data_IF_769942885946
#
_entry.id   IF_769942885946
#
_cell.length_a   1.000
_cell.length_b   1.000
_cell.length_c   1.000
_cell.angle_alpha   90.00
_cell.angle_beta   90.00
_cell.angle_gamma   90.00
#
_symmetry.space_group_name_H-M   'P 1'
#
loop_
_entity.id
_entity.type
_entity.pdbx_description
1 polymer ?
#
# COMPACT_ATOMS: atom_id res chain seq x y z
N UNK A 1 32.72 27.97 27.41
CA UNK A 1 31.86 28.90 27.73
C UNK A 1 30.30 28.04 28.56
N UNK A 2 30.87 28.28 30.01
CA UNK A 2 29.85 27.79 31.32
C UNK A 2 28.38 29.15 31.86
N UNK A 3 27.50 28.41 31.06
CA UNK A 3 25.97 29.24 31.29
C UNK A 3 25.67 28.82 32.89
N UNK A 4 26.42 27.94 33.57
CA UNK A 4 26.08 28.12 34.94
C UNK A 4 26.67 29.00 35.10
N UNK A 5 27.81 29.32 35.39
CA UNK A 5 28.42 30.36 35.97
C UNK A 5 28.12 31.60 35.45
N UNK A 6 27.55 31.72 33.95
CA UNK A 6 26.79 33.41 33.46
C UNK A 6 25.47 33.45 34.11
N UNK A 7 24.74 32.45 34.60
CA UNK A 7 23.38 32.82 34.87
C UNK A 7 23.52 32.83 36.41
N UNK A 8 24.64 32.27 37.11
CA UNK A 8 25.13 32.50 38.52
C UNK A 8 25.49 34.28 38.49
N UNK A 9 26.36 34.72 37.34
CA UNK A 9 26.54 36.06 37.35
C UNK A 9 25.65 37.25 37.17
N UNK A 10 24.71 36.55 36.28
CA UNK A 10 23.29 37.32 36.06
C UNK A 10 22.79 37.64 37.42
N UNK A 11 22.50 36.65 38.06
CA UNK A 11 21.46 36.53 39.50
C UNK A 11 22.26 37.39 40.47
N UNK A 12 23.56 37.20 40.43
CA UNK A 12 24.31 38.35 41.43
C UNK A 12 24.01 39.89 41.23
N UNK A 13 24.23 40.25 39.81
CA UNK A 13 24.55 41.46 39.76
C UNK A 13 22.98 41.85 39.71
N UNK A 14 21.95 40.79 39.21
CA UNK A 14 20.27 41.41 39.56
C UNK A 14 20.37 41.82 41.10
N UNK A 15 20.58 40.94 41.47
CA UNK A 15 20.68 41.09 43.49
C UNK A 15 21.38 42.15 43.93
N UNK A 16 22.45 42.76 43.77
CA UNK A 16 23.32 43.42 43.71
C UNK A 16 22.41 45.01 43.44
N UNK A 17 21.61 44.99 42.62
CA UNK A 17 20.52 46.08 41.95
C UNK A 17 19.53 46.06 42.36
N UNK A 18 19.28 44.78 44.12
CA UNK A 18 17.70 44.97 44.48
C UNK A 18 16.55 44.59 44.14
N UNK A 19 17.24 44.01 42.87
CA UNK A 19 15.56 43.71 41.94
C UNK A 19 15.44 42.40 41.75
N UNK A 20 13.91 42.02 42.27
CA UNK A 20 13.53 40.58 41.77
C UNK A 20 13.29 40.21 40.12
N UNK A 21 13.48 39.10 40.30
CA UNK A 21 13.13 38.21 38.80
C UNK A 21 12.38 38.76 38.06
N UNK A 22 11.00 39.36 38.66
CA UNK A 22 9.94 39.62 37.92
C UNK A 22 10.50 41.21 37.15
N UNK A 23 11.39 41.81 38.33
CA UNK A 23 11.52 43.60 37.82
C UNK A 23 11.97 43.23 36.91
N UNK A 24 13.51 42.57 36.80
CA UNK A 24 14.30 41.93 35.60
C UNK A 24 13.61 41.53 34.42
N UNK A 25 12.55 40.88 34.48
CA UNK A 25 11.83 40.64 33.23
C UNK A 25 10.74 41.95 32.57
N UNK A 26 10.16 42.43 33.61
CA UNK A 26 9.52 43.39 33.02
C UNK A 26 10.47 44.77 32.49
N UNK A 27 11.77 45.00 33.17
CA UNK A 27 12.76 46.03 32.21
C UNK A 27 13.21 45.23 30.52
N UNK A 28 12.92 44.33 30.68
CA UNK A 28 13.60 43.60 29.54
C UNK A 28 12.28 43.27 28.46
N UNK A 29 10.89 43.37 28.48
CA UNK A 29 10.02 42.88 28.20
C UNK A 29 10.14 41.63 27.97
N UNK A 30 10.22 40.68 29.02
CA UNK A 30 10.20 39.10 28.80
C UNK A 30 9.68 38.58 29.62
N UNK A 31 9.25 37.50 29.69
CA UNK A 31 8.72 36.69 30.97
C UNK A 31 9.78 36.17 32.07
N UNK A 32 9.27 36.14 33.52
CA UNK A 32 10.01 35.75 34.95
C UNK A 32 10.14 34.54 34.79
N UNK A 33 9.75 33.41 33.69
CA UNK A 33 10.46 31.88 33.61
C UNK A 33 11.53 32.21 32.91
N UNK A 34 11.57 32.93 32.06
CA UNK A 34 12.71 33.11 31.13
C UNK A 34 13.88 33.59 32.19
N UNK A 35 13.81 34.77 32.77
CA UNK A 35 15.07 35.13 33.75
C UNK A 35 15.43 34.07 34.70
N UNK A 36 14.29 33.34 35.00
CA UNK A 36 14.74 32.16 35.96
C UNK A 36 15.66 31.28 35.31
N UNK A 37 15.15 31.08 34.18
CA UNK A 37 16.27 29.85 33.10
C UNK A 37 17.24 30.46 32.89
N UNK A 38 17.76 31.60 32.30
CA UNK A 38 19.12 32.17 32.25
C UNK A 38 20.00 32.31 33.88
N UNK A 39 19.42 32.68 34.69
CA UNK A 39 20.29 32.44 36.12
C UNK A 39 20.55 31.06 36.76
N UNK A 40 19.82 30.20 36.31
CA UNK A 40 19.70 28.81 36.58
C UNK A 40 20.39 28.43 35.30
N UNK A 41 21.30 29.06 34.37
CA UNK A 41 21.78 28.51 33.11
C UNK A 41 21.62 27.47 32.22
N UNK A 42 20.03 27.30 32.17
CA UNK A 42 19.38 26.09 31.47
C UNK A 42 19.54 26.66 29.91
N UNK A 43 19.53 27.93 29.49
CA UNK A 43 19.92 28.88 28.13
C UNK A 43 20.23 30.35 28.40
N UNK A 44 20.90 30.62 27.65
CA UNK A 44 21.10 32.03 27.33
C UNK A 44 19.69 32.68 26.48
N UNK A 45 19.55 33.93 27.28
CA UNK A 45 18.64 34.97 26.48
C UNK A 45 19.48 35.04 24.91
N UNK A 46 18.16 35.36 24.15
CA UNK A 46 18.46 35.59 22.88
C UNK A 46 19.19 37.16 22.63
N UNK A 47 20.33 36.85 21.76
CA UNK A 47 21.04 37.72 21.31
C UNK A 47 20.63 38.82 21.29
N UNK A 48 19.48 39.47 20.90
CA UNK A 48 18.96 40.60 20.79
C UNK A 48 18.25 41.34 22.03
N UNK A 49 18.62 40.28 23.24
CA UNK A 49 18.59 40.66 24.27
C UNK A 49 19.70 41.75 25.27
N UNK A 50 20.43 41.06 24.79
CA UNK A 50 21.83 40.64 25.09
C UNK A 50 22.21 42.60 25.74
N UNK A 51 21.78 43.39 24.59
CA UNK A 51 22.11 44.98 25.18
C UNK A 51 21.15 45.58 25.84
N UNK A 52 20.04 45.36 25.98
CA UNK A 52 19.45 45.83 27.08
C UNK A 52 19.37 44.55 28.29
N UNK A 53 20.08 43.79 28.42
CA UNK A 53 20.41 42.87 29.56
C UNK A 53 21.59 43.37 30.57
N UNK A 54 22.62 43.92 29.74
CA UNK A 54 23.67 44.54 29.72
C UNK A 54 23.54 45.53 30.67
N UNK A 55 22.60 46.57 29.74
CA UNK A 55 22.34 48.15 30.08
C UNK A 55 21.77 47.63 31.72
N UNK A 56 20.58 46.78 31.71
CA UNK A 56 19.55 46.64 33.02
C UNK A 56 20.73 46.16 33.86
N UNK A 57 21.54 45.49 34.00
CA UNK A 57 22.48 44.59 35.09
C UNK A 57 23.58 45.77 35.23
N UNK A 58 24.07 46.94 34.25
CA UNK A 58 25.23 47.69 34.49
C UNK A 58 26.41 46.96 34.15
N UNK A 59 26.54 45.70 33.44
CA UNK A 59 27.68 44.90 33.04
C UNK A 59 27.85 45.49 31.41
N UNK A 60 29.15 45.01 30.88
CA UNK A 60 29.40 44.59 30.08
C UNK A 60 28.97 43.21 29.13
N UNK A 61 29.22 43.54 27.88
CA UNK A 61 28.96 42.25 26.90
C UNK A 61 29.89 41.04 27.71
N UNK A 62 31.19 41.52 27.43
CA UNK A 62 32.22 40.76 27.66
C UNK A 62 32.35 40.36 29.44
N UNK A 63 31.57 41.00 30.14
CA UNK A 63 31.40 40.60 31.74
C UNK A 63 30.25 39.47 31.73
N UNK A 64 29.37 39.78 31.01
CA UNK A 64 28.29 38.73 30.99
C UNK A 64 28.53 37.63 30.18
N UNK A 65 29.34 37.41 29.46
CA UNK A 65 29.63 36.35 28.33
C UNK A 65 30.82 35.61 29.13
N UNK A 66 31.95 36.19 30.31
CA UNK A 66 32.58 35.61 30.95
C UNK A 66 31.78 35.09 32.26
N UNK A 67 30.89 35.72 32.56
CA UNK A 67 29.52 35.57 33.67
C UNK A 67 31.37 36.18 35.20
N UNK A 68 31.57 36.69 35.01
CA UNK A 68 32.79 37.20 35.98
C UNK A 68 33.06 38.95 35.32
N UNK A 69 32.90 39.58 37.19
CA UNK A 69 33.63 40.70 36.72
C UNK A 69 35.17 41.35 35.86
N UNK A 70 35.58 41.76 34.41
CA UNK A 70 36.88 42.04 33.79
C UNK A 70 37.63 42.95 34.47
N UNK A 71 38.70 43.12 34.40
CA UNK A 71 40.08 43.97 34.53
C UNK A 71 40.18 44.36 33.28
N UNK A 72 40.54 46.04 32.83
CA UNK A 72 41.29 46.51 31.56
C UNK A 72 42.00 45.77 31.04
N UNK A 73 42.55 44.79 31.81
CA UNK A 73 43.97 43.95 30.88
C UNK A 73 43.22 42.80 30.26
N UNK A 74 42.00 42.59 30.51
CA UNK A 74 41.68 41.01 30.50
C UNK A 74 40.82 41.05 29.12
N UNK A 75 40.22 42.19 29.33
CA UNK A 75 38.84 42.00 28.25
C UNK A 75 39.84 41.46 26.88
N UNK A 76 40.47 41.97 26.07
CA UNK A 76 41.27 41.25 24.72
C UNK A 76 40.78 39.69 24.49
N UNK A 77 41.76 38.91 25.39
CA UNK A 77 42.27 37.38 25.44
C UNK A 77 40.50 36.85 25.72
N UNK A 78 39.54 37.46 26.82
CA UNK A 78 38.86 36.83 27.17
C UNK A 78 37.38 36.94 25.83
N UNK A 79 37.58 38.40 25.30
CA UNK A 79 36.82 38.35 24.46
C UNK A 79 36.82 37.51 22.97
N UNK A 80 37.77 37.37 22.57
CA UNK A 80 38.15 35.76 21.39
C UNK A 80 37.38 34.44 21.88
N UNK A 81 38.38 34.35 23.41
CA UNK A 81 37.62 32.99 23.63
C UNK A 81 35.66 32.58 24.02
N UNK A 82 35.66 34.04 24.49
CA UNK A 82 33.83 33.89 24.63
C UNK A 82 33.55 33.76 23.45
N UNK A 83 33.63 34.74 22.07
CA UNK A 83 33.08 34.57 20.25
C UNK A 83 33.28 33.22 20.16
N UNK A 84 34.53 32.17 20.66
CA UNK A 84 34.65 30.77 20.06
C UNK A 84 33.54 30.12 20.75
N UNK A 85 32.90 30.34 22.08
CA UNK A 85 32.58 29.23 22.85
C UNK A 85 30.87 29.40 22.51
N UNK A 86 30.48 31.05 22.40
CA UNK A 86 29.10 31.18 21.77
C UNK A 86 29.03 30.31 20.21
N UNK A 87 29.79 30.42 19.47
CA UNK A 87 30.15 30.33 17.81
C UNK A 87 29.86 27.89 18.19
N UNK A 88 30.56 27.97 19.05
CA UNK A 88 30.73 26.13 19.41
C UNK A 88 28.89 25.86 19.67
N UNK A 89 28.65 26.60 20.76
CA UNK A 89 26.91 26.42 21.42
C UNK A 89 25.87 26.40 20.42
N UNK A 90 25.96 27.44 19.67
CA UNK A 90 25.40 27.74 18.13
C UNK A 90 25.05 26.36 17.72
N UNK A 91 26.08 25.95 17.24
CA UNK A 91 26.28 24.90 16.10
C UNK A 91 25.80 23.94 16.72
N UNK A 92 26.63 23.11 17.88
CA UNK A 92 25.36 21.87 18.75
C UNK A 92 23.93 22.28 18.84
N UNK A 93 23.48 23.75 19.29
CA UNK A 93 22.22 23.43 19.37
C UNK A 93 21.41 22.43 17.96
N UNK A 94 21.92 23.69 16.59
CA UNK A 94 21.06 23.29 15.10
C UNK A 94 21.37 21.95 14.85
N UNK A 95 22.64 20.89 15.13
CA UNK A 95 22.42 19.56 15.30
C UNK A 95 21.98 18.62 15.58
N UNK A 96 21.22 19.47 16.79
CA UNK A 96 20.68 18.22 17.36
C UNK A 96 19.27 18.62 16.71
N UNK A 97 18.87 19.99 16.34
CA UNK A 97 16.87 20.34 16.08
C UNK A 97 17.22 19.60 14.55
N UNK A 98 18.21 19.33 13.65
CA UNK A 98 18.15 19.17 12.59
C UNK A 98 18.20 16.90 12.66
N UNK A 99 18.79 16.74 13.12
CA UNK A 99 18.89 15.18 13.78
C UNK A 99 16.96 14.98 14.08
N UNK A 100 16.81 15.98 15.24
CA UNK A 100 15.39 15.20 15.61
C UNK A 100 14.43 15.63 14.44
N UNK A 101 14.31 16.58 13.61
CA UNK A 101 13.55 16.58 12.49
C UNK A 101 13.66 15.48 11.61
N UNK A 102 15.00 14.95 10.79
CA UNK A 102 15.17 14.00 10.18
C UNK A 102 14.73 12.51 11.01
N UNK A 103 14.92 12.24 12.15
CA UNK A 103 13.96 11.38 12.86
C UNK A 103 12.78 10.91 12.82
N UNK A 104 11.79 12.27 13.10
CA UNK A 104 10.73 12.51 12.42
C UNK A 104 9.98 12.62 11.22
N UNK A 105 10.75 12.74 10.66
CA UNK A 105 10.42 12.55 8.51
C UNK A 105 10.93 10.61 8.47
N UNK A 106 11.64 10.01 8.95
CA UNK A 106 11.68 8.57 8.85
C UNK A 106 10.68 7.85 9.20
N UNK A 107 10.40 8.30 10.66
CA UNK A 107 8.95 7.69 11.23
C UNK A 107 8.00 7.67 10.55
N UNK A 108 7.39 9.08 10.10
CA UNK A 108 6.43 9.28 9.13
C UNK A 108 6.78 8.86 7.93
N UNK A 109 7.05 8.85 7.17
CA UNK A 109 7.50 7.75 6.28
C UNK A 109 7.21 6.55 6.24
N UNK A 110 7.68 5.72 7.41
CA UNK A 110 7.56 4.06 7.51
C UNK A 110 5.52 4.13 7.88
N UNK A 111 5.33 5.17 8.76
CA UNK A 111 4.12 5.08 8.98
C UNK A 111 3.18 5.13 7.65
N UNK A 112 3.70 5.80 6.65
CA UNK A 112 3.17 6.39 5.41
C UNK A 112 3.16 4.72 4.57
N UNK A 113 4.13 4.38 5.01
CA UNK A 113 4.69 3.63 4.06
C UNK A 113 3.64 1.89 4.45
N UNK A 114 3.81 1.72 5.81
CA UNK A 114 3.16 0.90 6.65
C UNK A 114 1.17 1.16 5.94
N UNK A 115 0.90 1.87 6.55
CA UNK A 115 -0.60 2.92 5.48
C UNK A 115 -0.90 1.88 4.24
N UNK A 116 0.52 2.85 3.45
CA UNK A 116 0.05 2.01 1.94
C UNK A 116 -0.39 0.92 1.66
N UNK A 117 0.62 -0.16 2.56
CA UNK A 117 0.94 -1.50 2.40
C UNK A 117 -0.79 -2.13 2.81
N UNK A 118 -0.96 -1.69 4.14
CA UNK A 118 -2.53 -1.96 4.47
C UNK A 118 -3.49 -1.78 3.52
N UNK A 119 -3.70 -0.35 3.10
CA UNK A 119 -4.51 0.17 1.74
C UNK A 119 -4.64 -0.54 0.50
N UNK A 120 -3.04 -1.30 0.20
CA UNK A 120 -2.85 -2.13 -0.98
C UNK A 120 -3.38 -3.67 -0.38
N UNK A 121 -3.19 -4.24 1.09
CA UNK A 121 -3.59 -5.54 0.94
C UNK A 121 -5.47 -5.15 1.52
N UNK A 122 -6.03 -4.38 1.84
CA UNK A 122 -7.25 -4.24 1.71
C UNK A 122 -7.83 -4.24 0.53
N UNK A 123 -7.44 -4.31 -0.67
CA UNK A 123 -8.20 -4.36 -2.13
C UNK A 123 -8.23 -2.54 -2.75
N UNK A 124 -7.85 -1.91 -1.81
CA UNK A 124 -8.20 -0.10 -1.97
C UNK A 124 -7.74 0.31 -3.10
N UNK A 125 -6.57 -0.34 -3.81
CA UNK A 125 -6.16 0.20 -4.90
C UNK A 125 -6.79 -0.72 -6.52
N UNK A 126 -7.50 -1.84 -5.65
CA UNK A 126 -8.04 -2.41 -7.13
C UNK A 126 -9.45 -2.49 -7.21
N UNK A 127 -9.57 -1.77 -8.77
CA UNK A 127 -10.87 -1.15 -9.03
C UNK A 127 -11.15 -1.94 -10.45
N UNK A 128 -12.26 -2.33 -10.69
CA UNK A 128 -12.54 -2.91 -12.31
C UNK A 128 -11.55 -4.31 -12.43
N UNK A 129 -11.07 -5.25 -12.02
CA UNK A 129 -10.13 -6.28 -12.10
C UNK A 129 -10.43 -7.38 -11.25
N UNK A 130 -9.64 -8.99 -11.74
CA UNK A 130 -9.78 -9.90 -11.62
C UNK A 130 -8.31 -10.17 -11.00
N UNK A 131 -8.36 -10.73 -9.64
CA UNK A 131 -6.82 -10.90 -9.05
C UNK A 131 -7.02 -12.42 -8.77
N UNK A 132 -6.31 -13.60 -9.59
CA UNK A 132 -5.66 -14.77 -9.34
C UNK A 132 -5.36 -15.08 -7.57
N UNK A 133 -5.74 -15.99 -7.21
CA UNK A 133 -5.28 -16.45 -5.35
C UNK A 133 -4.33 -17.31 -5.81
N UNK A 134 -3.11 -16.59 -4.96
CA UNK A 134 -1.90 -17.97 -4.97
C UNK A 134 -2.30 -19.33 -4.83
N UNK A 135 -2.18 -20.07 -4.40
CA UNK A 135 -2.11 -21.89 -3.91
C UNK A 135 -1.62 -21.68 -3.01
N UNK A 136 -0.48 -21.28 -1.90
CA UNK A 136 -0.44 -20.68 -0.60
C UNK A 136 -1.01 -20.03 0.41
N UNK A 137 -2.28 -18.99 -0.49
CA UNK A 137 -3.25 -18.18 0.18
C UNK A 137 -4.07 -19.03 1.44
N UNK A 138 -4.91 -18.09 2.11
CA UNK A 138 -5.44 -18.99 3.48
C UNK A 138 -6.90 -19.28 2.40
N UNK A 139 -7.35 -18.78 2.10
CA UNK A 139 -8.37 -19.13 1.08
C UNK A 139 -8.17 -20.55 -0.01
N UNK A 140 -7.11 -20.66 -0.55
CA UNK A 140 -7.01 -22.16 -1.35
C UNK A 140 -6.86 -22.64 0.08
N UNK A 141 -5.76 -22.87 0.55
CA UNK A 141 -5.56 -24.15 1.77
C UNK A 141 -6.95 -24.38 2.16
N UNK A 142 -7.78 -23.14 2.40
CA UNK A 142 -9.30 -23.68 2.98
C UNK A 142 -9.93 -24.41 1.90
N UNK A 143 -10.04 -24.35 0.64
CA UNK A 143 -10.76 -24.80 -0.62
C UNK A 143 -10.35 -26.64 -0.78
N UNK A 144 -9.01 -26.35 -0.35
CA UNK A 144 -8.25 -27.80 -0.21
C UNK A 144 -9.17 -28.69 0.69
N UNK A 145 -9.31 -28.36 2.12
CA UNK A 145 -10.38 -29.47 2.74
C UNK A 145 -11.66 -29.74 2.70
N UNK A 146 -12.72 -28.65 1.32
CA UNK A 146 -13.61 -28.81 0.89
C UNK A 146 -13.49 -29.65 -0.20
N UNK A 147 -13.15 -29.61 -1.62
CA UNK A 147 -12.83 -30.30 -2.14
C UNK A 147 -11.39 -31.16 -2.43
N UNK A 148 -12.03 -31.98 -3.14
CA UNK A 148 -10.47 -33.09 -3.68
C UNK A 148 -9.90 -32.38 -4.79
N UNK A 149 -8.64 -32.22 -4.81
CA UNK A 149 -7.52 -31.27 -5.98
C UNK A 149 -8.25 -30.00 -6.06
N UNK A 150 -8.64 -29.43 -4.96
CA UNK A 150 -8.22 -27.95 -4.77
C UNK A 150 -9.24 -27.09 -5.93
N UNK A 151 -9.31 -26.04 -5.87
CA UNK A 151 -10.04 -25.07 -6.24
C UNK A 151 -9.20 -23.88 -7.05
N UNK A 152 -9.52 -23.48 -8.34
CA UNK A 152 -8.82 -21.81 -8.77
C UNK A 152 -9.21 -20.87 -8.34
N UNK A 153 -8.80 -20.24 -7.59
CA UNK A 153 -9.92 -19.51 -6.87
C UNK A 153 -8.99 -17.61 -7.72
N UNK A 154 -10.36 -17.08 -7.88
CA UNK A 154 -10.36 -15.84 -7.99
C UNK A 154 -10.54 -14.50 -7.07
N UNK A 155 -10.29 -13.36 -6.79
CA UNK A 155 -11.13 -12.48 -6.26
C UNK A 155 -11.33 -11.04 -7.58
N UNK A 156 -12.67 -10.92 -7.53
CA UNK A 156 -13.34 -9.91 -8.28
C UNK A 156 -13.18 -8.67 -7.78
N UNK A 157 -13.09 -7.56 -8.23
CA UNK A 157 -13.51 -5.96 -7.93
C UNK A 157 -13.68 -5.42 -9.14
N UNK A 158 -15.09 -4.54 -8.66
CA UNK A 158 -16.12 -3.99 -9.85
C UNK A 158 -16.50 -3.11 -9.19
N UNK A 159 -16.84 -2.02 -10.41
CA UNK A 159 -17.34 -0.58 -9.65
C UNK A 159 -19.21 -0.96 -9.29
N UNK A 160 -19.09 0.06 -8.44
CA UNK A 160 -21.04 -0.14 -7.99
C UNK A 160 -22.16 0.00 -9.47
N UNK A 161 -21.06 0.59 -10.65
CA UNK A 161 -22.23 0.73 -11.75
C UNK A 161 -22.58 -0.48 -12.68
N UNK A 162 -21.90 -1.84 -12.15
CA UNK A 162 -21.94 -3.10 -12.83
C UNK A 162 -23.15 -3.15 -12.19
N UNK A 163 -24.02 -4.35 -12.34
CA UNK A 163 -24.89 -5.17 -12.09
C UNK A 163 -25.35 -6.62 -12.53
N UNK A 164 -24.51 -6.35 -13.48
CA UNK A 164 -24.44 -7.83 -13.79
C UNK A 164 -22.94 -8.68 -13.84
N UNK A 165 -23.02 -10.15 -13.59
CA UNK A 165 -21.68 -10.61 -14.22
C UNK A 165 -22.04 -11.55 -14.81
N UNK A 166 -21.58 -12.07 -15.98
CA UNK A 166 -21.53 -13.21 -16.44
C UNK A 166 -19.99 -14.22 -16.67
N UNK A 167 -20.30 -15.20 -16.72
CA UNK A 167 -18.82 -16.13 -16.57
C UNK A 167 -19.37 -16.86 -18.44
N UNK A 168 -18.60 -16.42 -18.81
CA UNK A 168 -18.58 -17.09 -20.62
C UNK A 168 -17.51 -18.22 -21.38
N UNK A 169 -17.91 -18.72 -22.21
CA UNK A 169 -16.77 -20.07 -22.34
C UNK A 169 -16.59 -19.17 -24.13
N UNK A 170 -15.64 -19.47 -24.74
CA UNK A 170 -15.37 -18.78 -25.84
C UNK A 170 -14.48 -19.69 -26.34
N UNK A 171 -15.02 -20.79 -27.55
CA UNK A 171 -14.13 -22.09 -28.03
C UNK A 171 -13.52 -21.67 -29.73
N UNK A 172 -12.48 -22.16 -29.46
CA UNK A 172 -12.10 -22.01 -30.46
C UNK A 172 -11.70 -23.57 -31.65
N UNK A 173 -11.20 -23.53 -32.65
CA UNK A 173 -11.02 -24.60 -33.39
C UNK A 173 -10.00 -24.25 -34.41
N UNK A 174 -8.91 -24.62 -34.62
CA UNK A 174 -7.66 -23.99 -35.38
C UNK A 174 -7.22 -22.72 -35.19
N UNK A 175 -7.21 -21.71 -34.04
CA UNK A 175 -7.16 -20.38 -33.89
C UNK A 175 -8.54 -19.67 -34.49
N UNK A 176 -9.88 -20.55 -34.96
CA UNK A 176 -11.01 -19.99 -35.50
C UNK A 176 -12.23 -20.09 -34.42
N UNK A 177 -12.69 -19.12 -33.91
CA UNK A 177 -13.76 -18.85 -32.48
C UNK A 177 -15.00 -19.70 -33.43
N UNK A 178 -15.50 -21.12 -32.98
CA UNK A 178 -16.61 -21.92 -33.21
C UNK A 178 -17.73 -22.14 -32.50
N UNK A 179 -17.38 -21.82 -31.38
CA UNK A 179 -18.49 -21.54 -30.52
C UNK A 179 -18.51 -20.02 -29.28
N UNK A 180 -19.21 -20.11 -28.86
CA UNK A 180 -19.53 -18.89 -27.30
C UNK A 180 -20.62 -19.20 -27.03
N UNK A 181 -20.84 -18.93 -25.56
CA UNK A 181 -21.62 -18.79 -25.01
C UNK A 181 -22.00 -18.11 -23.31
N UNK A 182 -22.63 -18.22 -22.82
CA UNK A 182 -22.96 -17.91 -21.27
C UNK A 182 -22.96 -19.09 -20.34
N UNK A 183 -22.16 -19.02 -19.31
CA UNK A 183 -22.15 -20.25 -18.85
C UNK A 183 -23.12 -20.30 -17.35
N UNK A 184 -22.74 -18.66 -16.86
CA UNK A 184 -23.38 -18.25 -15.62
C UNK A 184 -23.72 -16.44 -15.86
N UNK A 185 -25.25 -16.50 -15.46
CA UNK A 185 -25.20 -14.95 -15.09
C UNK A 185 -25.88 -14.80 -13.61
N UNK A 186 -25.07 -13.89 -13.23
CA UNK A 186 -25.93 -12.77 -11.94
C UNK A 186 -26.16 -12.08 -11.98
N UNK A 187 -27.30 -11.15 -10.99
CA UNK A 187 -27.88 -10.10 -11.22
C UNK A 187 -27.23 -9.33 -9.58
N UNK A 188 -26.49 -8.10 -9.73
CA UNK A 188 -26.35 -7.78 -8.23
C UNK A 188 -27.22 -7.04 -7.94
N UNK A 189 -28.25 -7.44 -6.70
CA UNK A 189 -28.89 -6.79 -5.89
C UNK A 189 -28.93 -5.25 -5.04
N UNK A 190 -29.07 -4.45 -5.26
CA UNK A 190 -28.82 -3.62 -3.92
C UNK A 190 -27.48 -2.69 -3.94
N UNK A 191 -27.41 -2.41 -2.61
CA UNK A 191 -26.23 -1.52 -2.09
C UNK A 191 -25.01 -2.78 -2.28
N UNK A 192 -24.59 -3.33 -3.06
CA UNK A 192 -23.21 -4.46 -3.55
C UNK A 192 -22.25 -3.57 -3.92
N UNK A 193 -21.38 -3.46 -3.39
CA UNK A 193 -19.71 -3.39 -3.83
C UNK A 193 -18.90 -4.52 -4.24
N UNK A 194 -19.18 -4.44 -5.56
CA UNK A 194 -19.39 -5.19 -6.13
C UNK A 194 -17.35 -6.02 -5.98
N UNK A 195 -17.08 -6.37 -4.98
CA UNK A 195 -16.01 -7.46 -4.75
C UNK A 195 -16.82 -8.95 -4.26
N UNK A 196 -16.18 -9.85 -4.74
CA UNK A 196 -16.42 -11.40 -4.04
C UNK A 196 -15.39 -11.92 -4.83
N UNK A 197 -15.59 -13.58 -4.72
CA UNK A 197 -14.56 -14.89 -4.77
C UNK A 197 -15.70 -15.66 -6.15
N UNK A 198 -14.89 -16.07 -7.47
CA UNK A 198 -14.83 -17.15 -8.38
C UNK A 198 -13.98 -18.11 -8.01
N UNK A 199 -14.58 -19.55 -7.52
CA UNK A 199 -13.83 -20.43 -7.41
C UNK A 199 -14.52 -21.42 -8.95
N UNK A 200 -13.30 -22.27 -9.55
CA UNK A 200 -13.35 -23.11 -10.83
C UNK A 200 -12.76 -24.01 -9.96
N UNK A 201 -13.56 -25.11 -10.19
CA UNK A 201 -13.27 -26.58 -9.62
C UNK A 201 -12.94 -27.61 -11.12
N UNK A 202 -11.84 -28.09 -10.65
CA UNK A 202 -11.99 -28.96 -12.54
C UNK A 202 -12.46 -30.75 -11.37
N UNK A 203 -13.55 -31.22 -12.39
CA UNK A 203 -13.61 -32.53 -11.72
C UNK A 203 -12.87 -33.32 -13.25
N UNK A 204 -11.91 -33.60 -12.87
CA UNK A 204 -11.25 -34.55 -14.16
C UNK A 204 -11.62 -36.28 -14.61
N UNK A 205 -12.92 -36.63 -13.65
CA UNK A 205 -13.06 -37.94 -13.72
C UNK A 205 -14.53 -37.89 -14.49
N UNK A 206 -15.30 -36.59 -14.59
CA UNK A 206 -16.38 -36.36 -15.83
C UNK A 206 -16.21 -35.30 -16.70
N UNK A 207 -14.71 -34.93 -16.60
CA UNK A 207 -14.54 -33.88 -17.60
C UNK A 207 -15.23 -32.97 -17.48
N UNK A 208 -16.00 -32.36 -16.80
CA UNK A 208 -16.07 -30.87 -16.31
C UNK A 208 -15.92 -29.78 -15.72
N UNK A 209 -16.62 -28.93 -15.33
CA UNK A 209 -16.11 -27.39 -14.54
C UNK A 209 -17.10 -27.33 -13.94
N UNK A 210 -17.30 -26.88 -12.66
CA UNK A 210 -17.49 -26.45 -11.55
C UNK A 210 -17.47 -25.05 -10.96
N UNK A 211 -18.37 -24.19 -11.47
CA UNK A 211 -18.34 -22.47 -11.38
C UNK A 211 -18.68 -22.31 -9.96
N UNK A 212 -18.51 -21.92 -9.06
CA UNK A 212 -19.01 -21.37 -7.80
C UNK A 212 -18.54 -19.78 -7.49
N UNK A 213 -19.92 -19.44 -7.10
CA UNK A 213 -19.29 -17.36 -7.03
C UNK A 213 -20.00 -17.52 -5.83
N UNK A 214 -18.95 -16.70 -5.17
CA UNK A 214 -19.06 -15.85 -3.41
C UNK A 214 -19.80 -14.45 -3.70
N UNK A 215 -20.58 -13.50 -3.33
CA UNK A 215 -20.82 -12.52 -3.38
C UNK A 215 -20.64 -11.77 -2.14
N UNK A 216 -19.82 -10.74 -1.90
CA UNK A 216 -19.80 -9.78 -1.49
C UNK A 216 -20.17 -10.17 -0.29
N UNK A 217 -18.87 -11.16 0.90
CA UNK A 217 -18.94 -11.70 2.67
C UNK A 217 -20.47 -11.51 3.27
N UNK A 218 -21.16 -11.27 2.88
CA UNK A 218 -22.58 -11.34 3.47
C UNK A 218 -22.99 -12.76 3.76
N UNK A 219 -22.93 -13.21 4.96
CA UNK A 219 -24.12 -14.40 5.18
C UNK A 219 -25.32 -14.76 4.87
N UNK A 220 -25.32 -14.70 3.47
CA UNK A 220 -26.49 -15.30 2.98
C UNK A 220 -27.55 -16.33 4.07
N UNK A 221 -28.23 -15.89 4.65
CA UNK A 221 -29.24 -17.38 5.40
C UNK A 221 -29.34 -17.90 4.18
N UNK A 222 -28.94 -19.19 4.39
CA UNK A 222 -29.02 -20.60 3.91
C UNK A 222 -30.72 -20.69 3.37
N UNK A 223 -31.19 -19.91 2.24
CA UNK A 223 -31.92 -20.46 1.33
C UNK A 223 -31.39 -21.46 -0.08
N UNK A 224 -32.07 -22.59 -0.02
CA UNK A 224 -31.32 -23.85 -0.46
C UNK A 224 -31.32 -23.85 -1.96
N UNK A 225 -31.59 -22.58 -2.43
CA UNK A 225 -31.22 -22.16 -4.18
C UNK A 225 -30.37 -21.70 -4.18
N UNK A 226 -29.28 -21.10 -3.92
CA UNK A 226 -28.59 -20.32 -4.54
C UNK A 226 -26.81 -20.59 -4.70
N UNK A 227 -27.00 -22.16 -4.31
CA UNK A 227 -25.69 -22.64 -5.08
C UNK A 227 -26.45 -23.37 -6.15
N UNK A 228 -25.87 -22.55 -6.71
CA UNK A 228 -26.18 -23.10 -8.87
C UNK A 228 -25.15 -23.63 -9.17
N UNK A 229 -24.40 -25.12 -9.17
CA UNK A 229 -23.25 -25.17 -9.32
C UNK A 229 -23.70 -25.81 -11.01
N UNK A 230 -23.05 -24.57 -12.20
CA UNK A 230 -23.66 -25.30 -13.55
C UNK A 230 -22.47 -25.83 -13.61
N UNK A 231 -22.47 -27.00 -14.17
CA UNK A 231 -21.81 -28.00 -14.93
C UNK A 231 -21.69 -27.73 -16.34
N UNK A 232 -20.22 -27.23 -16.66
CA UNK A 232 -19.84 -27.04 -18.09
C UNK A 232 -19.13 -28.29 -19.08
N UNK A 233 -19.91 -28.55 -19.80
CA UNK A 233 -19.45 -29.94 -19.97
C UNK A 233 -18.32 -29.60 -21.31
N UNK A 234 -17.18 -29.90 -21.48
CA UNK A 234 -16.78 -30.10 -22.86
C UNK A 234 -17.04 -30.72 -24.14
N UNK A 235 -17.44 -30.26 -25.11
CA UNK A 235 -17.81 -31.01 -25.87
C UNK A 235 -17.17 -31.81 -26.65
N UNK A 236 -17.18 -33.66 -25.92
CA UNK A 236 -16.50 -34.06 -26.67
C UNK A 236 -16.84 -34.74 -27.58
N UNK A 237 -17.93 -34.11 -28.54
CA UNK A 237 -18.09 -35.05 -29.63
C UNK A 237 -18.60 -36.64 -29.88
N UNK A 238 -19.58 -36.89 -28.62
CA UNK A 238 -20.28 -38.04 -28.25
C UNK A 238 -18.85 -39.30 -28.00
N UNK A 239 -17.47 -38.39 -28.09
CA UNK A 239 -16.76 -40.17 -26.89
C UNK A 239 -16.70 -39.38 -25.54
N UNK A 240 -16.47 -40.57 -25.01
CA UNK A 240 -16.18 -40.48 -23.27
C UNK A 240 -14.93 -40.26 -22.99
N UNK A 241 -15.23 -39.29 -21.85
CA UNK A 241 -14.04 -38.13 -21.37
C UNK A 241 -12.30 -39.08 -21.44
N UNK A 242 -12.81 -40.32 -20.94
CA UNK A 242 -11.00 -41.44 -20.74
C UNK A 242 -10.85 -41.96 -22.35
N UNK A 243 -11.69 -41.73 -23.03
CA UNK A 243 -11.29 -42.27 -24.74
C UNK A 243 -10.95 -40.70 -25.42
N UNK A 244 -10.86 -40.00 -24.99
CA UNK A 244 -10.64 -38.43 -25.59
C UNK A 244 -9.49 -38.11 -24.50
N UNK A 245 -9.35 -38.12 -23.56
CA UNK A 245 -8.04 -38.03 -22.53
C UNK A 245 -6.88 -38.53 -23.06
N UNK A 246 -7.42 -39.93 -23.59
CA UNK A 246 -6.06 -41.00 -23.50
C UNK A 246 -5.65 -40.60 -25.52
N UNK A 247 -6.47 -39.96 -26.15
CA UNK A 247 -5.79 -39.29 -27.58
C UNK A 247 -5.33 -37.90 -27.70
N UNK A 248 -5.75 -37.01 -26.42
CA UNK A 248 -5.32 -35.50 -26.57
C UNK A 248 -4.24 -35.32 -24.81
N UNK A 249 -3.15 -34.72 -25.36
CA UNK A 249 -3.25 -33.79 -24.23
C UNK A 249 -3.47 -32.62 -24.17
N UNK A 250 -3.93 -32.44 -22.68
CA UNK A 250 -4.62 -30.59 -22.35
C UNK A 250 -3.86 -30.06 -21.01
N UNK A 251 -3.98 -28.83 -21.29
CA UNK A 251 -3.51 -28.08 -20.08
C UNK A 251 -4.87 -27.04 -19.59
N UNK A 252 -4.50 -27.04 -18.05
CA UNK A 252 -5.92 -26.26 -17.57
C UNK A 252 -5.02 -25.04 -16.93
N UNK A 253 -4.99 -23.53 -17.31
CA UNK A 253 -4.12 -22.36 -17.24
C UNK A 253 -5.10 -21.58 -16.81
N UNK A 254 -5.02 -21.58 -15.16
CA UNK A 254 -5.67 -20.33 -14.46
C UNK A 254 -5.04 -19.15 -14.65
N UNK A 255 -5.76 -17.53 -15.12
CA UNK A 255 -5.23 -16.35 -14.74
C UNK A 255 -3.70 -16.28 -13.70
N UNK A 256 -2.63 -15.65 -14.29
CA UNK A 256 -1.52 -15.69 -12.93
C UNK A 256 -1.49 -14.31 -12.56
N UNK A 257 -1.88 -13.69 -12.69
CA UNK A 257 -1.48 -12.18 -12.73
C UNK A 257 -2.95 -10.83 -12.41
N UNK A 258 -2.98 -9.97 -11.87
CA UNK A 258 -3.95 -9.54 -12.05
C UNK A 258 -4.03 -8.97 -13.27
N UNK A 259 -5.42 -9.13 -13.58
CA UNK A 259 -6.51 -8.32 -14.71
C UNK A 259 -7.23 -7.24 -14.61
N UNK A 260 -7.09 -6.37 -15.52
CA UNK A 260 -8.14 -5.30 -15.37
C UNK A 260 -9.26 -5.59 -16.42
N UNK A 261 -10.56 -5.73 -16.25
CA UNK A 261 -11.53 -5.22 -17.20
C UNK A 261 -11.08 -4.79 -18.55
N UNK A 262 -11.18 -5.45 -19.57
CA UNK A 262 -11.45 -4.46 -20.93
C UNK A 262 -12.20 -3.01 -20.83
N UNK A 263 -12.71 -2.63 -22.15
CA UNK A 263 -13.39 -1.68 -22.54
C UNK A 263 -15.03 -2.44 -22.94
N UNK A 264 -14.89 -3.87 -22.57
CA UNK A 264 -16.12 -4.28 -22.86
C UNK A 264 -16.58 -4.65 -21.07
N UNK A 265 -15.72 -4.42 -20.27
CA UNK A 265 -16.14 -4.80 -18.93
C UNK A 265 -15.72 -6.45 -18.70
N UNK A 266 -15.00 -7.42 -20.10
CA UNK A 266 -14.42 -8.24 -19.49
C UNK A 266 -12.54 -8.46 -18.84
N UNK A 267 -12.93 -10.13 -18.48
CA UNK A 267 -11.81 -10.34 -17.93
C UNK A 267 -11.53 -11.98 -18.08
N UNK A 268 -10.09 -12.70 -18.39
CA UNK A 268 -10.36 -13.99 -18.57
C UNK A 268 -9.93 -14.63 -17.21
N UNK A 269 -10.19 -15.80 -16.65
CA UNK A 269 -10.15 -16.85 -15.94
C UNK A 269 -9.46 -17.76 -15.62
N UNK A 270 -9.65 -18.47 -16.87
CA UNK A 270 -9.06 -19.90 -17.59
C UNK A 270 -8.35 -20.18 -18.62
N UNK A 271 -7.52 -20.41 -19.18
CA UNK A 271 -7.80 -21.20 -20.79
C UNK A 271 -7.53 -22.60 -20.49
N UNK A 272 -8.25 -23.14 -21.17
CA UNK A 272 -7.81 -24.60 -21.97
C UNK A 272 -7.62 -24.86 -23.08
N UNK A 273 -6.59 -25.38 -23.45
CA UNK A 273 -5.62 -25.98 -24.85
C UNK A 273 -5.63 -27.35 -24.19
N UNK A 274 -6.27 -27.90 -25.83
CA UNK A 274 -6.17 -29.37 -26.36
C UNK A 274 -5.22 -29.42 -27.37
N UNK A 275 -4.72 -30.08 -27.68
CA UNK A 275 -3.45 -30.88 -28.88
C UNK A 275 -3.07 -31.74 -28.96
N UNK A 276 -2.87 -32.68 -29.65
CA UNK A 276 -3.04 -34.51 -30.08
C UNK A 276 -1.41 -34.77 -30.03
N UNK A 277 -0.87 -33.69 -30.54
CA UNK A 277 0.26 -33.87 -29.98
C UNK A 277 1.39 -33.82 -29.44
N UNK A 278 -0.02 -32.79 -28.33
CA UNK A 278 1.03 -32.90 -26.57
C UNK A 278 1.57 -31.22 -26.62
N UNK A 279 1.66 -30.48 -28.45
CA UNK A 279 2.40 -29.86 -28.39
C UNK A 279 1.82 -28.31 -28.13
N UNK A 280 1.30 -28.05 -27.31
CA UNK A 280 0.10 -26.71 -27.09
C UNK A 280 1.32 -25.24 -26.25
N UNK A 281 0.92 -24.45 -27.03
CA UNK A 281 1.66 -23.08 -26.53
C UNK A 281 1.22 -23.26 -24.99
N UNK A 282 2.14 -22.83 -23.90
CA UNK A 282 1.48 -22.24 -22.38
C UNK A 282 0.89 -21.03 -22.75
N UNK A 283 0.05 -21.35 -21.82
CA UNK A 283 -1.20 -19.45 -21.73
C UNK A 283 -0.69 -18.29 -21.21
N UNK A 284 0.21 -18.16 -20.55
CA UNK A 284 0.97 -17.11 -19.95
C UNK A 284 1.32 -16.17 -21.57
N UNK A 285 1.43 -16.23 -22.72
CA UNK A 285 1.36 -15.04 -23.87
C UNK A 285 0.55 -15.39 -24.40
N UNK A 286 -0.49 -16.21 -24.05
CA UNK A 286 -1.78 -16.19 -25.09
C UNK A 286 -3.04 -15.57 -24.94
N UNK A 287 -3.23 -15.68 -22.91
CA UNK A 287 -4.07 -14.84 -22.42
C UNK A 287 -3.91 -13.07 -22.53
N UNK A 288 -3.09 -12.55 -22.56
CA UNK A 288 -2.54 -11.09 -22.78
C UNK A 288 -2.51 -10.44 -23.88
N UNK A 289 -2.60 -11.59 -25.28
CA UNK A 289 -2.63 -10.98 -26.87
C UNK A 289 -4.11 -11.20 -26.94
N UNK A 290 -4.69 -12.30 -25.92
CA UNK A 290 -6.16 -12.55 -26.46
C UNK A 290 -7.17 -11.30 -26.41
N UNK A 291 -6.96 -10.92 -24.90
CA UNK A 291 -7.91 -9.62 -24.89
C UNK A 291 -7.39 -8.31 -25.14
N UNK A 292 -6.39 -8.20 -26.11
CA UNK A 292 -5.89 -7.35 -27.43
C UNK A 292 -6.52 -7.08 -28.26
N UNK A 293 -7.05 -8.32 -28.59
CA UNK A 293 -7.29 -8.47 -29.83
C UNK A 293 -8.70 -7.56 -29.91
N UNK A 294 -8.76 -6.78 -31.44
CA UNK A 294 -10.02 -6.20 -31.41
C UNK A 294 -11.17 -6.77 -32.10
N UNK A 295 -10.91 -8.15 -32.99
CA UNK A 295 -11.56 -9.10 -33.30
C UNK A 295 -11.45 -10.00 -32.87
N UNK A 296 -12.21 -11.12 -32.02
CA UNK A 296 -12.17 -12.09 -31.45
C UNK A 296 -12.31 -13.71 -32.03
N UNK A 297 -12.90 -13.19 -33.46
CA UNK A 297 -13.29 -14.29 -34.29
C UNK A 297 -12.03 -15.31 -34.62
N UNK A 298 -10.99 -14.76 -34.99
CA UNK A 298 -9.89 -15.39 -34.81
C UNK A 298 -8.20 -14.98 -33.76
N UNK A 299 -8.19 -16.13 -33.40
CA UNK A 299 -6.91 -16.04 -32.67
C UNK A 299 -5.73 -16.55 -33.00
N UNK A 300 -4.59 -16.01 -33.63
CA UNK A 300 -3.05 -16.57 -34.75
C UNK A 300 -2.33 -17.46 -33.50
N UNK A 301 -2.32 -17.06 -31.97
CA UNK A 301 -1.62 -17.65 -31.29
C UNK A 301 -1.80 -19.13 -30.93
N UNK A 302 -2.89 -19.53 -30.92
CA UNK A 302 -3.59 -20.36 -30.57
C UNK A 302 -4.27 -21.61 -31.61
N UNK A 303 -3.31 -21.38 -32.86
CA UNK A 303 -3.47 -21.84 -34.18
C UNK A 303 -3.09 -23.21 -34.27
N UNK A 304 -1.76 -23.31 -33.87
CA UNK A 304 -1.57 -24.85 -33.36
C UNK A 304 -2.65 -25.60 -32.85
N UNK A 305 -2.68 -25.26 -31.50
CA UNK A 305 -3.85 -26.05 -31.12
C UNK A 305 -5.27 -26.14 -32.08
N UNK A 306 -5.48 -27.44 -31.70
CA UNK A 306 -6.64 -28.69 -32.13
C UNK A 306 -7.84 -27.50 -31.73
N UNK A 307 -7.96 -27.37 -30.36
CA UNK A 307 -8.82 -26.55 -29.48
C UNK A 307 -8.15 -25.63 -28.36
N UNK A 308 -9.35 -24.78 -28.10
CA UNK A 308 -8.82 -23.66 -26.95
C UNK A 308 -9.86 -23.05 -26.70
N UNK A 309 -10.65 -22.98 -25.09
CA UNK A 309 -11.60 -22.41 -24.19
C UNK A 309 -10.87 -21.57 -23.48
N UNK A 310 -11.69 -20.41 -23.47
CA UNK A 310 -11.10 -19.31 -22.44
C UNK A 310 -12.50 -19.22 -21.93
N UNK A 311 -12.45 -19.43 -20.51
CA UNK A 311 -13.40 -18.99 -19.56
C UNK A 311 -12.46 -17.45 -18.96
N UNK A 312 -14.25 -16.75 -19.36
CA UNK A 312 -14.18 -15.89 -19.25
C UNK A 312 -15.04 -14.89 -18.24
N UNK A 313 -14.89 -13.25 -17.39
CA UNK A 313 -16.09 -12.94 -16.62
C UNK A 313 -16.13 -11.91 -17.20
N UNK A 314 -17.78 -11.46 -17.66
CA UNK A 314 -18.21 -10.06 -18.07
C UNK A 314 -19.00 -9.56 -17.15
N UNK A 315 -18.60 -8.32 -16.73
CA UNK A 315 -19.25 -7.39 -16.12
C UNK A 315 -19.89 -6.34 -17.22
N UNK A 316 -21.35 -6.27 -16.73
CA UNK A 316 -22.18 -4.95 -17.42
C UNK A 316 -22.96 -4.50 -16.84
N UNK A 317 -23.56 -2.86 -17.35
CA UNK A 317 -24.49 -2.32 -16.72
C UNK A 317 -26.09 -2.19 -16.55
#
# INVERSE_FOLDING_TARGET
MDLKKIGKYIAEKRKALGLTQLQLAEKLGMSNKSVSKWERGVCLPDVTVYPKLCDALNISLNEFLAGEDLLEVEIIPKSEENLIGFAKVNKVGKEKSVRTIVLLLIILLMVLAGLLYFLHKDGAFYNNCIVPLTWDSSESKAAELVWEGGATLFKYYADAEYNHMQIRYHWYKDGKLTDEGVLKSYEFSGDHYGEGMIAIIDDYDNGSLDINISLDGKEYEYGTDDYVCDEFKLPLEGQKLDEWQADHCYSLQPLQKKMKLDEKGEAGLLVMSYDKDGNYELAESIEKKYFLLQDKSYCPEIEENDYTVFITVKFSK
#
